data_IF_799847623828
#
_entry.id   IF_799847623828
#
_cell.length_a   1.000
_cell.length_b   1.000
_cell.length_c   1.000
_cell.angle_alpha   90.00
_cell.angle_beta   90.00
_cell.angle_gamma   90.00
#
_symmetry.space_group_name_H-M   'P 1'
#
loop_
_entity.id
_entity.type
_entity.pdbx_description
1 polymer ?
#
# COMPACT_ATOMS: atom_id res chain seq x y z
N UNK A 1 -12.95 -12.19 4.91
CA UNK A 1 -12.49 -11.68 3.40
C UNK A 1 -11.28 -11.18 3.29
N UNK A 2 -10.36 -11.08 3.01
CA UNK A 2 -9.23 -10.44 2.88
C UNK A 2 -9.17 -8.96 2.56
N UNK A 3 -8.88 -7.93 2.93
CA UNK A 3 -8.96 -6.41 2.96
C UNK A 3 -7.82 -6.35 1.62
N UNK A 4 -8.74 -5.69 0.49
CA UNK A 4 -7.65 -5.47 -0.81
C UNK A 4 -7.26 -4.20 -1.12
N UNK A 5 -6.06 -3.19 -1.24
CA UNK A 5 -5.48 -2.17 -1.48
C UNK A 5 -4.95 -2.79 -2.98
N UNK A 6 -5.43 -1.49 -3.99
CA UNK A 6 -4.99 -0.92 -4.85
C UNK A 6 -4.16 0.20 -5.05
N UNK A 7 -2.65 -0.37 -5.08
CA UNK A 7 -2.06 1.18 -5.03
C UNK A 7 -1.09 1.77 -6.28
N UNK A 8 -0.75 2.99 -6.50
CA UNK A 8 -0.63 3.61 -7.31
C UNK A 8 -1.43 4.52 -8.08
N UNK A 9 -2.40 4.78 -8.25
CA UNK A 9 -3.41 5.58 -8.70
C UNK A 9 -3.09 6.89 -9.37
N UNK A 10 -2.87 6.95 -10.40
CA UNK A 10 -2.85 8.35 -11.27
C UNK A 10 -3.69 8.72 -12.03
N UNK A 11 -4.87 8.22 -12.13
CA UNK A 11 -6.08 8.44 -13.04
C UNK A 11 -7.58 8.31 -11.95
N UNK A 12 -8.90 8.98 -12.67
CA UNK A 12 -9.69 8.66 -11.74
C UNK A 12 -10.66 7.78 -12.38
N UNK A 13 -10.42 7.25 -13.61
CA UNK A 13 -10.84 6.29 -13.96
C UNK A 13 -10.49 4.67 -13.55
N UNK A 14 -8.81 5.04 -13.27
CA UNK A 14 -8.75 3.69 -12.45
C UNK A 14 -9.24 3.73 -11.13
N UNK A 15 -8.90 4.69 -10.14
CA UNK A 15 -9.85 4.71 -8.96
C UNK A 15 -11.21 4.18 -9.07
N UNK A 16 -12.03 4.77 -10.07
CA UNK A 16 -13.45 3.92 -10.20
C UNK A 16 -13.43 2.68 -10.40
N UNK A 17 -12.74 2.07 -11.14
CA UNK A 17 -11.91 0.89 -11.54
C UNK A 17 -11.91 0.03 -10.40
N UNK A 18 -11.47 0.34 -9.55
CA UNK A 18 -10.51 0.13 -8.54
C UNK A 18 -11.94 -0.61 -7.20
N UNK A 19 -12.74 0.83 -7.19
CA UNK A 19 -13.83 1.02 -6.61
C UNK A 19 -15.12 -0.35 -6.99
N UNK A 20 -14.99 -0.14 -8.37
CA UNK A 20 -16.06 -1.18 -8.35
C UNK A 20 -15.25 -2.58 -9.02
N UNK A 21 -14.50 -2.95 -9.10
CA UNK A 21 -13.72 -4.02 -8.60
C UNK A 21 -14.15 -4.75 -6.82
N UNK A 22 -14.12 -4.12 -5.95
CA UNK A 22 -14.35 -4.32 -4.44
C UNK A 22 -13.10 -3.81 -3.73
N UNK A 23 -11.95 -3.30 -4.49
CA UNK A 23 -10.91 -2.84 -3.54
C UNK A 23 -11.77 -2.30 -2.15
N UNK A 24 -10.70 -2.62 -1.14
CA UNK A 24 -11.23 -2.12 0.27
C UNK A 24 -10.88 -0.45 -0.23
N UNK A 25 -9.35 -0.46 -0.49
CA UNK A 25 -8.52 1.10 -0.34
C UNK A 25 -7.79 0.77 -1.50
N UNK A 26 -7.52 2.41 -1.48
CA UNK A 26 -6.92 2.58 -2.98
C UNK A 26 -5.40 3.71 -2.69
N UNK A 27 -4.15 3.81 -2.98
CA UNK A 27 -2.88 4.16 -2.57
C UNK A 27 -2.82 5.53 -3.33
N UNK A 28 -2.41 6.29 -3.50
CA UNK A 28 -1.27 7.84 -4.11
C UNK A 28 -0.36 7.71 -3.37
N UNK A 29 1.06 7.99 -4.59
CA UNK A 29 2.22 7.96 -4.33
C UNK A 29 2.50 9.32 -4.76
N UNK A 30 3.29 10.25 -3.35
CA UNK A 30 3.51 11.65 -3.90
C UNK A 30 5.26 11.34 -3.45
N UNK A 31 5.53 10.87 -3.71
CA UNK A 31 7.05 10.75 -3.79
C UNK A 31 7.61 11.06 -5.61
N UNK A 32 7.95 11.99 -5.43
CA UNK A 32 8.57 12.51 -7.11
C UNK A 32 9.32 12.03 -7.71
N UNK A 33 10.49 10.72 -7.04
CA UNK A 33 10.93 9.75 -7.52
C UNK A 33 10.56 8.14 -8.36
N UNK A 34 9.11 8.43 -7.67
CA UNK A 34 7.98 7.45 -8.26
C UNK A 34 7.49 7.45 -9.60
N UNK A 35 7.56 6.52 -10.84
CA UNK A 35 6.57 6.71 -11.72
C UNK A 35 5.12 6.83 -11.45
N UNK A 36 4.86 6.53 -10.66
CA UNK A 36 3.06 6.77 -9.93
C UNK A 36 3.08 7.55 -9.31
N UNK A 37 4.03 9.14 -9.75
CA UNK A 37 3.82 10.26 -8.69
C UNK A 37 2.86 10.70 -9.09
N UNK A 38 2.25 11.50 -8.19
CA UNK A 38 0.79 12.64 -8.27
C UNK A 38 1.30 13.94 -7.29
N UNK A 39 0.99 14.82 -7.76
CA UNK A 39 1.11 15.85 -7.36
C UNK A 39 0.23 15.99 -5.89
N UNK A 40 0.18 16.35 -4.82
CA UNK A 40 -0.58 16.40 -3.54
C UNK A 40 -2.16 17.00 -4.07
N UNK A 41 -1.93 18.18 -4.95
CA UNK A 41 -3.13 18.82 -5.00
C UNK A 41 -4.07 17.64 -6.33
N UNK A 42 -3.63 17.00 -7.09
CA UNK A 42 -3.91 15.98 -7.91
C UNK A 42 -4.89 15.41 -6.84
N UNK A 43 -4.31 14.47 -5.74
CA UNK A 43 -4.58 13.54 -5.03
C UNK A 43 -5.93 14.01 -4.30
N UNK A 44 -6.29 15.55 -4.06
CA UNK A 44 -7.60 15.67 -3.27
C UNK A 44 -8.65 15.52 -4.74
N UNK A 45 -8.33 16.03 -6.00
CA UNK A 45 -9.40 15.63 -7.00
C UNK A 45 -9.47 14.16 -7.20
N UNK A 46 -8.83 13.19 -7.49
CA UNK A 46 -8.72 11.39 -7.37
C UNK A 46 -9.45 11.12 -6.48
N UNK A 47 -9.12 11.20 -4.39
CA UNK A 47 -9.16 10.85 -3.53
C UNK A 47 -11.40 11.54 -3.48
N UNK A 48 -11.93 12.58 -3.93
CA UNK A 48 -12.82 12.96 -3.98
C UNK A 48 -14.31 11.93 -3.85
N UNK A 49 -14.97 12.00 -3.37
CA UNK A 49 -15.89 11.03 -3.07
C UNK A 49 -15.98 9.54 -3.52
N UNK A 50 -14.49 9.34 -3.07
CA UNK A 50 -14.93 8.09 -3.31
C UNK A 50 -15.08 6.80 -1.55
N UNK A 51 -15.64 6.24 -1.37
CA UNK A 51 -16.25 5.62 -0.74
C UNK A 51 -15.46 4.56 0.12
N UNK A 52 -14.32 4.17 -0.42
CA UNK A 52 -13.29 2.98 0.13
C UNK A 52 -12.46 4.25 0.64
N UNK A 53 -10.89 3.20 1.44
CA UNK A 53 -10.14 3.80 2.27
C UNK A 53 -9.67 4.20 1.13
N UNK A 54 -8.58 5.53 1.80
CA UNK A 54 -7.47 6.36 1.05
C UNK A 54 -6.25 6.46 1.59
N UNK A 55 -4.94 6.05 0.86
CA UNK A 55 -3.69 6.10 1.72
C UNK A 55 -2.73 6.81 0.86
N UNK A 56 -2.29 7.93 1.77
CA UNK A 56 -1.40 8.96 1.33
C UNK A 56 0.36 7.69 0.88
N UNK A 57 0.95 7.59 0.12
CA UNK A 57 2.35 7.33 0.43
C UNK A 57 3.62 7.97 0.06
N UNK A 58 4.32 8.54 1.01
CA UNK A 58 5.14 9.19 1.16
C UNK A 58 6.90 8.43 1.25
N UNK A 59 8.18 9.19 0.97
CA UNK A 59 9.55 8.85 1.17
C UNK A 59 9.61 9.57 1.45
N UNK A 60 11.03 9.72 2.15
CA UNK A 60 11.69 10.33 3.44
C UNK A 60 11.45 11.64 3.41
N UNK A 61 9.89 11.76 3.98
CA UNK A 61 8.98 13.05 4.13
C UNK A 61 8.87 13.44 5.64
N UNK A 62 9.08 14.88 5.93
CA UNK A 62 9.10 15.06 7.53
C UNK A 62 7.48 15.12 7.55
N UNK A 63 7.83 14.43 9.08
CA UNK A 63 6.50 14.40 9.97
C UNK A 63 5.45 14.96 9.98
N UNK A 64 5.29 16.43 9.90
CA UNK A 64 4.68 17.07 10.22
C UNK A 64 3.80 17.65 8.84
N UNK A 65 4.70 17.27 7.83
CA UNK A 65 4.25 17.04 6.53
C UNK A 65 3.08 16.54 6.24
N UNK A 66 3.61 14.98 6.36
CA UNK A 66 3.18 13.83 6.35
C UNK A 66 1.76 14.04 6.56
N UNK A 67 1.30 14.70 7.83
CA UNK A 67 0.01 14.53 8.42
C UNK A 67 -1.11 15.99 8.16
N UNK A 68 0.24 16.99 7.68
CA UNK A 68 -0.77 17.94 6.63
C UNK A 68 -1.14 17.88 5.66
N UNK A 69 -0.21 16.76 4.50
CA UNK A 69 -0.52 16.71 3.56
C UNK A 69 -1.46 15.33 3.42
N UNK A 70 -2.07 14.48 4.25
CA UNK A 70 -3.17 13.80 4.30
C UNK A 70 -4.28 14.44 4.73
N UNK A 71 -4.39 15.14 5.36
CA UNK A 71 -5.75 16.11 6.39
C UNK A 71 -5.86 16.80 5.09
N UNK A 72 -4.73 17.77 3.81
CA UNK A 72 -5.30 18.65 3.06
C UNK A 72 -5.80 17.84 1.65
N UNK A 73 -5.34 16.65 1.38
CA UNK A 73 -5.65 15.14 0.73
C UNK A 73 -7.10 14.63 0.88
N UNK A 74 -7.43 14.69 2.09
CA UNK A 74 -8.70 14.16 2.70
C UNK A 74 -8.79 12.72 2.63
N UNK A 75 -7.31 12.13 2.60
CA UNK A 75 -7.35 10.71 3.05
C UNK A 75 -7.74 10.16 4.35
N UNK A 76 -7.90 9.13 4.42
CA UNK A 76 -7.80 8.18 5.77
C UNK A 76 -6.84 7.46 6.20
N UNK A 77 -5.97 7.67 5.35
CA UNK A 77 -4.51 6.97 6.18
C UNK A 77 -3.88 7.19 5.61
N UNK A 78 -2.49 7.01 6.18
CA UNK A 78 -0.46 7.02 5.37
C UNK A 78 0.28 5.66 4.87
N UNK A 79 0.91 5.97 4.46
CA UNK A 79 1.51 4.69 4.39
C UNK A 79 3.21 5.29 3.83
N UNK A 80 3.94 5.42 5.06
CA UNK A 80 5.02 6.49 4.93
C UNK A 80 6.48 5.67 4.28
N UNK A 81 7.60 5.88 3.61
CA UNK A 81 8.39 5.02 3.76
C UNK A 81 9.73 5.80 4.17
N UNK A 82 11.06 5.04 4.04
CA UNK A 82 12.52 5.43 4.05
C UNK A 82 12.91 6.23 5.57
N UNK A 83 13.27 7.10 5.95
CA UNK A 83 14.09 7.35 7.35
C UNK A 83 13.43 7.86 8.12
N UNK A 84 12.56 8.30 7.68
CA UNK A 84 11.38 9.14 8.68
C UNK A 84 9.96 8.48 8.87
N UNK A 85 10.13 7.00 8.49
CA UNK A 85 8.51 6.40 8.38
C UNK A 85 8.32 6.14 9.75
N UNK A 86 9.04 6.21 11.07
CA UNK A 86 8.67 5.54 11.74
C UNK A 86 8.11 7.14 12.89
N UNK A 87 9.05 8.19 12.44
CA UNK A 87 8.40 9.04 13.08
C UNK A 87 6.97 9.97 12.44
N UNK A 88 7.14 9.57 11.38
CA UNK A 88 5.78 10.35 10.63
C UNK A 88 4.55 9.10 10.56
N UNK A 89 4.50 8.10 11.06
CA UNK A 89 3.86 7.21 11.46
C UNK A 89 3.19 7.33 12.93
N UNK A 90 4.26 8.19 13.56
CA UNK A 90 3.57 8.34 15.23
C UNK A 90 2.93 9.58 15.10
N UNK A 91 3.26 10.29 14.49
CA UNK A 91 2.46 11.54 13.95
C UNK A 91 1.36 11.31 13.12
N UNK A 92 0.95 10.94 12.54
CA UNK A 92 -0.22 10.17 11.39
C UNK A 92 -1.43 9.67 12.75
N UNK A 93 -0.82 8.56 13.52
CA UNK A 93 -1.86 8.03 14.46
C UNK A 93 -2.13 8.86 15.74
N UNK A 94 -1.14 9.53 15.80
CA UNK A 94 -1.79 10.67 16.81
C UNK A 94 -2.77 11.75 16.27
N UNK A 95 -2.43 11.64 14.92
CA UNK A 95 -3.82 12.65 14.34
C UNK A 95 -4.67 12.22 14.16
N UNK A 96 -5.45 10.71 14.45
CA UNK A 96 -6.67 9.63 14.24
C UNK A 96 -6.20 9.05 12.60
N UNK A 97 -5.43 8.93 11.94
CA UNK A 97 -5.20 9.05 11.17
C UNK A 97 -4.25 7.17 11.22
N UNK A 98 -5.34 6.30 10.01
CA UNK A 98 -4.82 4.73 9.97
C UNK A 98 -3.58 4.72 9.44
N UNK A 99 -2.45 4.02 9.90
CA UNK A 99 -1.01 3.87 8.85
C UNK A 99 -0.71 2.31 8.61
N UNK A 100 -0.55 2.11 7.59
CA UNK A 100 0.26 0.99 6.90
C UNK A 100 1.51 0.89 6.94
N UNK A 101 2.31 0.63 7.43
CA UNK A 101 3.74 0.25 8.37
C UNK A 101 4.88 -0.25 7.70
N UNK A 102 5.72 0.47 6.29
CA UNK A 102 6.29 -0.74 5.54
C UNK A 102 7.08 -1.23 6.46
N UNK A 103 7.19 -2.89 6.67
CA UNK A 103 8.74 -3.73 7.11
C UNK A 103 8.98 -4.39 5.91
N UNK A 104 10.60 -3.98 5.34
CA UNK A 104 10.95 -4.78 4.34
C UNK A 104 11.46 -6.25 4.96
N UNK A 105 10.85 -7.06 3.86
CA UNK A 105 11.38 -8.73 3.92
C UNK A 105 12.26 -9.17 3.22
N UNK A 106 13.67 -8.61 3.52
CA UNK A 106 15.23 -9.43 2.56
C UNK A 106 15.67 -10.92 3.01
N UNK A 107 15.55 -11.35 4.09
CA UNK A 107 15.74 -12.30 4.66
C UNK A 107 15.50 -12.69 6.33
N UNK A 108 15.22 -14.29 6.37
CA UNK A 108 14.34 -14.66 7.72
C UNK A 108 13.03 -14.14 7.89
N UNK A 109 12.91 -14.03 9.05
CA UNK A 109 11.39 -13.87 10.03
C UNK A 109 11.25 -12.14 9.88
N UNK A 110 10.12 -11.26 9.08
CA UNK A 110 10.20 -9.90 9.70
C UNK A 110 10.26 -9.26 11.06
N UNK A 111 11.14 -8.52 11.42
CA UNK A 111 10.92 -8.03 12.76
C UNK A 111 9.66 -6.84 12.91
N UNK A 112 8.51 -7.20 13.14
CA UNK A 112 7.43 -6.38 13.67
C UNK A 112 7.74 -5.79 15.06
N UNK A 113 8.40 -5.30 15.94
CA UNK A 113 9.33 -4.70 16.54
C UNK A 113 9.46 -3.24 16.54
N UNK A 114 9.87 -3.15 15.16
CA UNK A 114 9.76 -1.63 14.60
C UNK A 114 8.77 -1.12 14.14
N UNK A 115 7.89 -1.92 13.71
CA UNK A 115 5.83 -1.15 14.18
C UNK A 115 5.57 -0.62 15.14
N UNK A 116 5.08 1.02 14.92
CA UNK A 116 4.98 1.54 15.97
C UNK A 116 3.38 0.90 16.34
N UNK A 117 3.19 1.07 17.83
CA UNK A 117 1.99 0.74 18.12
C UNK A 117 0.86 1.58 17.36
N UNK A 118 -0.28 0.54 17.30
CA UNK A 118 -1.56 1.12 16.67
C UNK A 118 -1.79 1.13 14.90
N UNK A 119 0.23 1.02 14.02
CA UNK A 119 -0.10 0.67 12.54
C UNK A 119 0.31 -0.33 12.66
N UNK A 120 -0.72 -0.90 11.24
CA UNK A 120 -0.48 -2.01 10.43
C UNK A 120 0.47 -2.27 10.03
N UNK A 121 1.33 -3.34 10.23
CA UNK A 121 2.09 -4.03 9.08
C UNK A 121 2.18 -4.18 7.85
N UNK A 122 3.03 -4.24 6.87
CA UNK A 122 2.93 -3.68 5.70
C UNK A 122 3.89 -4.52 5.39
N UNK A 123 4.28 -5.56 4.50
CA UNK A 123 5.38 -6.69 4.40
C UNK A 123 5.60 -6.35 3.03
N UNK A 124 6.81 -5.70 2.83
CA UNK A 124 7.22 -5.57 1.14
C UNK A 124 8.35 -6.12 1.28
N UNK A 125 8.74 -6.57 -0.61
CA UNK A 125 9.72 -7.44 -0.64
C UNK A 125 10.97 -6.54 -0.77
N UNK A 126 11.01 -5.26 0.00
CA UNK A 126 12.29 -4.23 0.39
C UNK A 126 13.42 -4.57 -0.57
N UNK A 127 13.26 -3.88 -1.67
CA UNK A 127 14.52 -3.40 -2.85
C UNK A 127 15.16 -2.40 -2.26
N UNK A 128 16.66 -2.76 -2.14
CA UNK A 128 17.74 -1.60 -2.00
C UNK A 128 17.54 -0.35 -2.83
N UNK A 129 17.14 0.60 -2.78
CA UNK A 129 16.93 2.11 -3.16
C UNK A 129 15.81 2.19 -3.90
N UNK A 130 14.85 1.41 -4.03
CA UNK A 130 13.16 1.39 -4.99
C UNK A 130 12.37 0.92 -4.12
N UNK A 131 11.31 2.10 -3.71
CA UNK A 131 10.55 1.63 -2.86
C UNK A 131 9.41 1.42 -3.34
N UNK A 132 8.85 0.17 -3.12
CA UNK A 132 7.76 -0.44 -4.18
C UNK A 132 7.88 -0.58 -5.59
N UNK A 133 6.70 -1.65 -6.05
CA UNK A 133 6.67 -1.47 -7.48
C UNK A 133 7.61 -2.44 -8.15
N UNK A 134 8.63 -2.75 -7.74
CA UNK A 134 9.88 -3.74 -8.02
C UNK A 134 9.51 -4.87 -9.27
N UNK A 135 8.30 -5.56 -8.64
CA UNK A 135 7.62 -6.78 -9.08
C UNK A 135 8.19 -8.01 -8.35
N UNK A 136 9.26 -7.70 -7.51
CA UNK A 136 10.00 -9.24 -7.20
C UNK A 136 8.87 -9.12 -5.79
N UNK A 137 9.43 -11.15 -5.65
CA UNK A 137 8.46 -11.73 -4.60
C UNK A 137 9.50 -11.62 -3.78
N UNK A 138 9.43 -12.15 -2.06
CA UNK A 138 9.39 -12.55 -1.34
C UNK A 138 9.41 -13.73 -0.99
N UNK A 139 9.97 -15.28 -0.41
CA UNK A 139 9.77 -16.14 -0.02
C UNK A 139 8.48 -16.01 1.02
N UNK A 140 6.88 -16.19 1.02
CA UNK A 140 6.12 -16.31 1.38
C UNK A 140 6.06 -17.37 2.77
N UNK A 141 6.91 -17.94 2.84
CA UNK A 141 6.87 -18.76 4.12
C UNK A 141 7.51 -18.20 4.68
N UNK A 142 8.25 -17.23 4.43
CA UNK A 142 9.08 -16.09 5.88
C UNK A 142 7.90 -15.35 6.46
N UNK A 143 6.74 -15.07 6.21
CA UNK A 143 5.77 -14.70 6.65
C UNK A 143 4.59 -15.72 7.50
N UNK A 144 5.09 -17.31 7.18
CA UNK A 144 4.01 -18.02 7.67
C UNK A 144 4.82 -17.93 9.06
N UNK A 145 3.18 -18.48 9.89
CA UNK A 145 3.28 -18.08 11.61
C UNK A 145 3.76 -16.89 12.30
N UNK A 146 3.65 -15.67 11.92
CA UNK A 146 3.65 -14.19 12.37
C UNK A 146 2.50 -14.24 13.44
N UNK A 147 1.36 -15.19 13.16
CA UNK A 147 0.44 -14.80 13.66
C UNK A 147 -0.05 -12.77 13.49
N UNK A 148 -1.28 -12.50 13.68
CA UNK A 148 -1.71 -10.55 13.93
C UNK A 148 -2.03 -10.68 12.60
N UNK A 149 -2.61 -9.24 12.55
CA UNK A 149 -2.78 -8.42 11.11
C UNK A 149 -1.86 -7.89 10.90
N UNK A 150 -1.51 -8.49 9.47
CA UNK A 150 -0.84 -7.70 8.68
C UNK A 150 -0.69 -8.04 7.42
N UNK A 151 -0.43 -7.11 6.72
CA UNK A 151 -0.65 -6.81 5.00
C UNK A 151 0.37 -7.06 4.27
N UNK A 152 0.28 -7.97 3.22
CA UNK A 152 1.46 -8.41 2.38
C UNK A 152 1.68 -7.71 1.08
N UNK A 153 3.08 -6.99 0.84
CA UNK A 153 2.63 -5.92 -0.73
C UNK A 153 3.75 -7.16 -1.28
N UNK A 154 4.64 -6.30 -1.95
CA UNK A 154 5.93 -6.76 -3.25
C UNK A 154 5.28 -8.28 -4.25
N UNK A 155 5.04 -8.16 -5.62
CA UNK A 155 5.36 -8.27 -6.73
C UNK A 155 4.07 -9.57 -6.69
N UNK A 156 3.04 -9.20 -6.70
CA UNK A 156 1.66 -10.03 -5.73
C UNK A 156 0.90 -9.75 -7.54
N UNK A 157 0.21 -10.63 -7.86
CA UNK A 157 -0.18 -10.66 -9.48
C UNK A 157 -1.92 -11.48 -8.88
N UNK A 158 -2.67 -11.45 -10.03
CA UNK A 158 -3.58 -11.97 -9.85
C UNK A 158 -3.86 -13.78 -9.63
N UNK A 159 -2.55 -13.80 -10.50
CA UNK A 159 -2.12 -15.23 -10.65
C UNK A 159 -1.13 -15.64 -9.36
N UNK A 160 -0.57 -15.02 -8.67
CA UNK A 160 -0.22 -15.65 -7.49
C UNK A 160 -0.89 -15.00 -5.81
N UNK A 161 -1.94 -14.08 -5.63
CA UNK A 161 -2.44 -13.37 -4.35
C UNK A 161 -3.29 -14.66 -3.60
N UNK A 162 -3.74 -15.60 -4.08
CA UNK A 162 -4.27 -16.59 -3.41
C UNK A 162 -3.43 -17.33 -2.66
N UNK A 163 -2.55 -17.89 -3.33
CA UNK A 163 -1.45 -18.60 -3.09
C UNK A 163 -0.45 -17.92 -1.99
N UNK A 164 -0.53 -16.50 -1.96
CA UNK A 164 0.27 -15.66 -0.86
C UNK A 164 -0.59 -15.47 0.42
N UNK A 165 -1.65 -15.49 0.23
CA UNK A 165 -2.40 -15.51 1.31
C UNK A 165 -2.44 -16.96 2.02
N UNK A 166 -2.74 -17.88 1.47
CA UNK A 166 -3.15 -19.34 1.87
C UNK A 166 -1.22 -19.64 2.64
N UNK A 167 -0.54 -19.08 1.91
CA UNK A 167 1.09 -19.62 2.53
C UNK A 167 0.90 -18.42 3.96
N UNK A 168 0.60 -17.08 4.32
CA UNK A 168 0.96 -16.60 5.06
C UNK A 168 -0.39 -16.33 5.67
N UNK A 169 -1.35 -16.61 5.52
CA UNK A 169 -2.08 -16.22 6.73
C UNK A 169 -2.63 -14.26 6.99
N UNK A 170 -1.83 -13.98 5.72
CA UNK A 170 -2.03 -12.35 5.83
C UNK A 170 -3.54 -11.76 6.19
N UNK A 171 -3.95 -10.78 7.05
CA UNK A 171 -5.41 -10.17 7.20
C UNK A 171 -5.11 -9.67 5.73
N UNK A 172 -4.96 -8.69 5.11
CA UNK A 172 -4.85 -8.49 3.81
C UNK A 172 -3.95 -8.33 2.91
N UNK A 173 -3.57 -7.72 1.04
CA UNK A 173 -2.87 -7.49 0.64
C UNK A 173 -2.69 -6.20 -0.14
N UNK A 174 -1.65 -5.77 -0.72
CA UNK A 174 -1.30 -4.52 -1.34
C UNK A 174 -0.86 -4.97 -2.38
N UNK A 175 -1.24 -4.68 -3.69
CA UNK A 175 -0.65 -4.49 -4.93
C UNK A 175 -0.71 -3.08 -5.68
N UNK A 176 0.25 -3.42 -6.75
CA UNK A 176 0.65 -2.11 -7.53
C UNK A 176 1.27 -2.31 -8.74
N UNK A 177 2.28 -2.24 -9.52
CA UNK A 177 2.67 -3.18 -10.50
C UNK A 177 1.70 -4.40 -11.38
N UNK A 178 1.54 -5.50 -10.22
CA UNK A 178 0.82 -6.58 -10.69
C UNK A 178 -0.46 -6.43 -11.55
N UNK A 179 -1.36 -4.90 -11.13
CA UNK A 179 -2.31 -5.06 -12.14
C UNK A 179 -2.22 -3.85 -12.81
N UNK A 180 -1.01 -3.24 -13.77
CA UNK A 180 -0.69 -2.43 -14.52
C UNK A 180 -0.63 -2.68 -15.84
N UNK A 181 -1.34 -1.77 -16.78
CA UNK A 181 0.02 -2.08 -18.24
C UNK A 181 1.14 -1.47 -18.60
N UNK A 182 1.25 -0.21 -17.70
CA UNK A 182 2.62 -0.02 -17.97
C UNK A 182 2.68 1.24 -16.65
N UNK A 183 3.91 1.35 -16.19
CA UNK A 183 4.08 2.13 -15.12
C UNK A 183 2.92 3.05 -14.82
N UNK A 184 2.29 3.30 -13.72
CA UNK A 184 1.40 4.02 -13.28
C UNK A 184 0.05 4.05 -14.19
N UNK A 185 -0.63 2.90 -14.95
CA UNK A 185 -1.81 3.02 -15.73
C UNK A 185 -2.39 1.23 -15.43
N UNK A 186 -3.49 1.59 -14.81
CA UNK A 186 -4.14 0.31 -14.73
C UNK A 186 -4.76 -0.28 -15.42
N UNK A 187 -4.59 -1.51 -15.31
CA UNK A 187 -5.26 -2.54 -16.36
C UNK A 187 -6.83 -3.03 -15.35
N UNK A 188 -8.23 -2.19 -15.89
CA UNK A 188 -9.39 -2.87 -14.77
C UNK A 188 -9.65 -4.20 -14.88
N UNK A 189 -9.21 -4.96 -15.85
CA UNK A 189 -9.40 -6.32 -16.04
C UNK A 189 -8.52 -7.27 -14.77
N UNK A 190 -7.09 -6.50 -14.65
CA UNK A 190 -6.01 -7.39 -13.98
C UNK A 190 -6.47 -7.12 -12.39
N UNK A 191 -6.85 -5.70 -12.07
CA UNK A 191 -7.75 -4.99 -10.65
C UNK A 191 -8.63 -5.92 -10.29
N UNK A 192 -9.78 -6.71 -10.97
CA UNK A 192 -10.99 -7.31 -11.05
C UNK A 192 -10.24 -8.62 -10.72
N UNK A 193 -9.74 -9.37 -11.72
CA UNK A 193 -9.35 -10.78 -11.35
C UNK A 193 -8.24 -10.81 -9.78
N UNK A 194 -7.67 -9.94 -9.79
CA UNK A 194 -6.51 -9.58 -8.27
C UNK A 194 -7.81 -9.87 -7.19
N UNK A 195 -8.74 -8.69 -7.02
CA UNK A 195 -9.99 -8.80 -6.20
C UNK A 195 -10.50 -10.42 -5.79
N UNK A 196 -10.74 -10.56 -6.94
CA UNK A 196 -11.86 -11.93 -7.02
C UNK A 196 -10.67 -12.94 -6.63
N UNK A 197 -9.66 -13.41 -7.14
CA UNK A 197 -8.50 -14.13 -7.00
C UNK A 197 -7.92 -14.02 -5.17
N UNK A 198 -8.49 -13.07 -4.45
CA UNK A 198 -8.03 -12.63 -3.29
C UNK A 198 -8.99 -12.80 -2.16
N UNK A 199 -10.44 -12.94 -2.64
CA UNK A 199 -11.55 -12.96 -2.04
C UNK A 199 -11.76 -14.62 -1.63
#
# INVERSE_FOLDING_TARGET
MTWVKLCGMTRRRDVEAAVSAGADAVGFVVAPVSPRFVPLQRVVDLAAGIPVERYLLTVDSDPEWVVAAAVFAGVSGVQPHGVHSADAARAALRAGLAVLFPVPVTAGTPDLTVVPEGARPLLDTGGTGVHGGTGRRFAWDLAGGLGGDFVIAGGLTPASVAGAIAATGAWGVDVSSGVERSPGIKDPDLMRQFVEAAR
#
